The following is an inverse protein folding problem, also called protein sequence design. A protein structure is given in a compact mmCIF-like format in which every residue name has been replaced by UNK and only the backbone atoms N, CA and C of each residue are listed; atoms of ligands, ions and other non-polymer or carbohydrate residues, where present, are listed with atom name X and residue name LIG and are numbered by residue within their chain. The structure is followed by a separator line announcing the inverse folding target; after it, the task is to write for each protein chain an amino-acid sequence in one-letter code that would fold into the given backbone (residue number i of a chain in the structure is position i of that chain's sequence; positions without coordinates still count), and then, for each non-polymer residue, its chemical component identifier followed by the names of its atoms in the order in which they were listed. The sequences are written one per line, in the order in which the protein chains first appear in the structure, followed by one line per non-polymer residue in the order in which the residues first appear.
data_IF_593645091610
#
_entry.id   IF_593645091610
#
_cell.length_a   1.000
_cell.length_b   1.000
_cell.length_c   1.000
_cell.angle_alpha   90.00
_cell.angle_beta   90.00
_cell.angle_gamma   90.00
#
_symmetry.space_group_name_H-M   'P 1'
#
loop_
_entity.id
_entity.type
_entity.pdbx_description
1 polymer ?
#
# COMPACT_ATOMS: atom_id res chain seq x y z
N UNK A 1 -0.63 35.59 -14.57
CA UNK A 1 0.57 35.65 -13.71
C UNK A 1 0.41 35.27 -12.05
N UNK A 2 -0.26 35.75 -11.85
CA UNK A 2 -0.59 35.48 -10.07
C UNK A 2 -0.57 33.51 -9.97
N UNK A 3 -1.54 32.91 -10.67
CA UNK A 3 -1.28 31.46 -10.18
C UNK A 3 0.50 30.94 -10.22
N UNK A 4 0.52 31.53 -11.51
CA UNK A 4 2.31 31.06 -11.72
C UNK A 4 2.98 31.47 -10.97
N UNK A 5 3.35 32.60 -10.29
CA UNK A 5 4.11 33.42 -9.13
C UNK A 5 3.27 32.08 -7.39
N UNK A 6 2.48 32.18 -7.65
CA UNK A 6 1.72 30.77 -6.66
C UNK A 6 2.38 30.40 -6.50
N UNK A 7 2.83 29.47 -7.41
CA UNK A 7 3.15 27.39 -7.38
C UNK A 7 4.28 28.45 -7.51
N UNK A 8 5.24 28.58 -8.28
CA UNK A 8 6.68 29.34 -7.75
C UNK A 8 6.70 29.55 -6.44
N UNK A 9 6.04 30.14 -5.07
CA UNK A 9 6.51 30.67 -4.06
C UNK A 9 6.80 28.97 -2.99
N UNK A 10 5.95 28.13 -3.50
CA UNK A 10 5.65 26.57 -2.91
C UNK A 10 7.29 26.18 -3.23
N UNK A 11 7.86 26.77 -4.32
CA UNK A 11 9.31 25.93 -4.52
C UNK A 11 10.61 26.44 -4.56
N UNK A 12 10.16 27.85 -3.90
CA UNK A 12 11.15 29.18 -4.10
C UNK A 12 12.39 28.45 -3.07
N UNK A 13 12.19 27.69 -2.33
CA UNK A 13 13.55 27.37 -1.70
C UNK A 13 14.02 25.49 -1.53
N UNK A 14 15.36 25.20 -1.45
CA UNK A 14 14.98 23.92 -1.41
C UNK A 14 14.37 23.40 -0.20
N UNK A 15 14.15 23.89 0.76
CA UNK A 15 13.59 23.27 1.94
C UNK A 15 11.89 22.94 2.01
N UNK A 16 11.63 24.11 1.39
CA UNK A 16 10.16 24.15 0.76
C UNK A 16 9.81 23.33 0.07
N UNK A 17 10.74 23.15 -1.37
CA UNK A 17 10.60 21.82 -2.02
C UNK A 17 10.84 20.16 -1.47
N UNK A 18 11.32 20.35 -0.79
CA UNK A 18 11.67 19.02 0.13
C UNK A 18 10.57 18.35 0.95
N UNK A 19 9.62 19.68 1.57
CA UNK A 19 9.26 19.65 2.17
C UNK A 19 7.42 19.19 1.55
N UNK A 20 7.47 19.82 0.71
CA UNK A 20 6.43 19.64 -0.47
C UNK A 20 6.29 18.32 -1.15
N UNK A 21 7.44 17.92 -1.56
CA UNK A 21 7.53 16.35 -2.08
C UNK A 21 7.17 15.54 -1.06
N UNK A 22 7.83 15.68 0.20
CA UNK A 22 7.68 14.36 1.58
C UNK A 22 5.73 14.39 1.42
N UNK A 23 5.23 15.44 1.79
CA UNK A 23 4.20 15.71 1.73
C UNK A 23 2.61 15.12 0.36
N UNK A 24 3.38 15.33 -0.91
CA UNK A 24 2.92 14.58 -1.93
C UNK A 24 3.27 13.06 -1.31
N UNK A 25 4.51 12.87 -1.30
CA UNK A 25 4.81 11.13 -1.26
C UNK A 25 3.88 10.57 -0.19
N UNK A 26 3.82 11.48 1.43
CA UNK A 26 3.31 10.84 2.35
C UNK A 26 1.20 10.96 1.92
N UNK A 27 0.82 11.75 1.37
CA UNK A 27 -0.47 11.81 0.94
C UNK A 27 -0.86 10.59 -0.03
N UNK A 28 0.37 10.05 -1.18
CA UNK A 28 0.36 8.78 -1.63
C UNK A 28 -0.11 7.82 -1.10
N UNK A 29 1.10 7.30 0.02
CA UNK A 29 1.06 6.59 0.41
C UNK A 29 -0.39 6.22 1.39
N UNK A 30 -0.63 7.23 2.34
CA UNK A 30 -1.67 7.32 3.31
C UNK A 30 -2.78 7.55 2.37
N UNK A 31 -3.26 7.39 0.65
CA UNK A 31 -4.26 6.98 0.20
C UNK A 31 -4.60 5.66 -0.30
N UNK A 32 -3.01 5.26 -0.41
CA UNK A 32 -2.37 3.66 -0.81
C UNK A 32 -3.11 2.61 0.50
N UNK A 33 -2.43 3.33 1.83
CA UNK A 33 -3.10 2.55 3.04
C UNK A 33 -4.85 2.43 2.83
N UNK A 34 -5.39 3.21 2.61
CA UNK A 34 -6.55 3.68 2.93
C UNK A 34 -7.65 2.72 1.93
N UNK A 35 -7.17 2.49 0.78
CA UNK A 35 -7.38 1.50 -0.16
C UNK A 35 -7.41 -0.04 0.39
N UNK A 36 -6.07 -0.02 0.76
CA UNK A 36 -6.09 -1.29 1.57
C UNK A 36 -6.83 -1.82 2.59
N UNK A 37 -6.89 -0.95 3.59
CA UNK A 37 -7.83 -0.77 4.72
C UNK A 37 -9.30 -1.72 4.30
N UNK A 38 -9.99 -0.66 3.32
CA UNK A 38 -11.13 -0.76 2.91
C UNK A 38 -11.11 -2.11 2.09
N UNK A 39 -9.98 -3.20 1.27
CA UNK A 39 -10.34 -3.97 0.93
C UNK A 39 -9.72 -5.21 1.93
N UNK A 40 -9.26 -5.00 3.20
CA UNK A 40 -9.24 -5.85 4.01
C UNK A 40 -10.59 -6.10 4.72
N UNK A 41 -11.20 -4.86 4.85
CA UNK A 41 -12.53 -4.80 5.41
C UNK A 41 -13.60 -5.58 4.97
N UNK A 42 -13.60 -5.45 3.59
CA UNK A 42 -14.43 -6.22 2.80
C UNK A 42 -14.14 -7.74 2.84
N UNK A 43 -12.98 -8.31 2.50
CA UNK A 43 -12.39 -9.59 2.56
C UNK A 43 -12.98 -10.06 4.49
N UNK A 44 -12.88 -9.53 5.32
CA UNK A 44 -12.90 -9.72 6.19
C UNK A 44 -14.90 -10.10 6.83
N UNK A 45 -15.65 -9.81 5.39
CA UNK A 45 -17.52 -10.40 5.11
C UNK A 45 -16.90 -11.47 5.18
N UNK A 46 -15.90 -12.11 4.02
CA UNK A 46 -16.47 -13.13 3.56
C UNK A 46 -16.00 -14.81 4.52
N UNK A 47 -17.74 -14.95 4.71
CA UNK A 47 -17.61 -16.08 5.48
C UNK A 47 -17.83 -17.49 4.88
N UNK A 48 -18.43 -17.53 3.96
CA UNK A 48 -19.06 -18.78 2.94
C UNK A 48 -18.66 -18.10 1.77
N UNK A 49 -19.13 -19.15 0.80
CA UNK A 49 -18.67 -19.40 -0.60
C UNK A 49 -19.47 -18.48 -1.62
N UNK A 50 -20.67 -17.93 -1.14
CA UNK A 50 -21.40 -17.44 -1.87
C UNK A 50 -21.09 -15.70 -1.45
N UNK A 51 -19.94 -15.11 -0.37
CA UNK A 51 -19.77 -14.04 -0.07
C UNK A 51 -18.35 -14.09 -0.51
N UNK A 52 -17.75 -15.22 -0.71
CA UNK A 52 -16.55 -15.19 -1.79
C UNK A 52 -16.46 -14.62 -3.26
N UNK A 53 -17.68 -15.01 -3.88
CA UNK A 53 -18.11 -14.76 -5.02
C UNK A 53 -18.73 -13.35 -5.30
N UNK A 54 -19.11 -13.04 -4.73
CA UNK A 54 -20.03 -11.52 -3.87
C UNK A 54 -18.33 -10.83 -3.84
N UNK A 55 -17.85 -10.98 -3.29
CA UNK A 55 -15.79 -10.20 -3.13
C UNK A 55 -15.49 -10.29 -4.11
N UNK A 56 -15.46 -11.53 -4.98
CA UNK A 56 -14.46 -11.23 -6.15
C UNK A 56 -15.31 -10.29 -7.39
N UNK A 57 -16.67 -10.02 -7.36
CA UNK A 57 -17.10 -9.37 -8.05
C UNK A 57 -16.65 -7.57 -7.74
N UNK A 58 -16.37 -7.63 -6.73
CA UNK A 58 -16.32 -6.39 -6.33
C UNK A 58 -14.74 -5.61 -6.34
N UNK A 59 -14.00 -6.87 -5.98
CA UNK A 59 -12.45 -6.45 -6.35
C UNK A 59 -11.91 -5.68 -7.51
N UNK A 60 -12.72 -5.43 -8.96
CA UNK A 60 -12.61 -4.74 -9.87
C UNK A 60 -12.79 -3.32 -9.41
N UNK A 61 -13.21 -3.06 -8.46
CA UNK A 61 -13.43 -1.71 -8.06
C UNK A 61 -12.32 -1.61 -6.79
N UNK A 62 -11.10 -2.23 -6.77
CA UNK A 62 -10.07 -2.12 -6.14
C UNK A 62 -9.08 -1.57 -6.77
N UNK A 63 -9.07 -1.90 -8.04
CA UNK A 63 -8.22 -1.71 -8.78
C UNK A 63 -7.02 0.05 -8.59
N UNK A 64 -7.47 1.17 -7.54
CA UNK A 64 -6.71 1.98 -7.09
C UNK A 64 -5.25 1.71 -6.46
N UNK A 65 -5.22 0.15 -5.79
CA UNK A 65 -4.51 0.28 -5.18
C UNK A 65 -3.48 -1.11 -5.54
N UNK A 66 -1.98 -1.10 -6.11
CA UNK A 66 -1.23 -2.06 -5.94
C UNK A 66 -1.13 -3.30 -5.36
N UNK A 67 -1.01 -2.96 -4.48
CA UNK A 67 -0.98 -4.67 -3.91
C UNK A 67 -2.40 -4.72 -3.89
N UNK A 68 -3.49 -4.94 -3.89
CA UNK A 68 -4.44 -5.22 -4.48
C UNK A 68 -4.51 -5.89 -5.67
N UNK A 69 -3.93 -4.69 -6.58
CA UNK A 69 -3.92 -5.65 -8.49
C UNK A 69 -2.78 -7.04 -8.35
N UNK A 70 -1.96 -6.71 -7.58
CA UNK A 70 -1.21 -7.92 -7.17
C UNK A 70 -1.37 -8.93 -6.46
N UNK A 71 -2.33 -8.98 -5.69
CA UNK A 71 -3.01 -10.17 -5.35
C UNK A 71 -4.10 -10.75 -6.30
N UNK A 72 -5.13 -9.89 -6.94
CA UNK A 72 -5.82 -10.27 -7.88
C UNK A 72 -5.39 -10.96 -9.34
N UNK A 73 -3.96 -10.16 -9.32
CA UNK A 73 -3.22 -10.60 -10.77
C UNK A 73 -2.43 -12.03 -10.69
N UNK A 74 -2.13 -12.02 -9.10
CA UNK A 74 -1.49 -13.56 -8.79
C UNK A 74 -2.74 -14.92 -8.46
N UNK A 75 -3.38 -14.23 -8.02
CA UNK A 75 -5.31 -15.06 -8.09
C UNK A 75 -5.38 -15.78 -9.44
N UNK A 76 -5.44 -14.62 -10.29
CA UNK A 76 -6.06 -15.21 -11.63
C UNK A 76 -5.32 -16.19 -12.37
N UNK A 77 -3.74 -16.17 -11.70
CA UNK A 77 -2.68 -17.29 -12.82
C UNK A 77 -2.59 -18.70 -11.96
N UNK A 78 -3.21 -18.99 -10.66
CA UNK A 78 -3.52 -19.94 -10.01
C UNK A 78 -2.06 -20.72 -9.67
N UNK A 79 -0.91 -20.59 -9.51
CA UNK A 79 0.01 -21.14 -9.44
C UNK A 79 1.45 -20.07 -8.90
N UNK A 80 1.27 -20.00 -7.91
CA UNK A 80 2.97 -19.75 -6.92
C UNK A 80 3.95 -20.06 -7.17
N UNK A 81 4.74 -19.90 -8.44
CA UNK A 81 5.92 -20.08 -9.00
C UNK A 81 6.62 -18.49 -8.83
N UNK A 82 7.94 -18.86 -8.32
CA UNK A 82 8.26 -17.29 -7.87
C UNK A 82 8.62 -16.50 -9.57
N UNK A 83 8.73 -17.36 -10.63
CA UNK A 83 8.52 -17.01 -11.81
C UNK A 83 7.16 -16.11 -12.36
N UNK A 84 5.79 -16.97 -11.88
CA UNK A 84 4.50 -15.90 -12.30
C UNK A 84 4.36 -15.01 -11.19
N UNK A 85 5.06 -15.36 -10.05
CA UNK A 85 5.24 -13.69 -8.73
C UNK A 85 5.71 -12.50 -9.87
N UNK A 86 6.94 -13.19 -10.64
CA UNK A 86 7.89 -11.64 -11.03
C UNK A 86 6.89 -11.37 -12.39
N UNK A 87 6.23 -11.96 -13.08
CA UNK A 87 5.35 -11.96 -14.16
C UNK A 87 4.09 -10.76 -14.03
N UNK A 88 3.33 -11.61 -12.25
CA UNK A 88 2.68 -10.37 -11.91
C UNK A 88 3.22 -9.15 -11.72
N UNK A 89 4.16 -9.38 -11.03
CA UNK A 89 4.99 -8.06 -10.44
C UNK A 89 4.99 -7.21 -11.88
N UNK A 90 5.94 -7.73 -13.22
CA UNK A 90 5.90 -7.06 -14.44
C UNK A 90 4.79 -6.59 -15.01
N UNK A 91 3.86 -7.73 -15.39
CA UNK A 91 2.73 -7.04 -15.77
C UNK A 91 1.97 -5.82 -15.19
N UNK A 92 2.06 -5.90 -13.99
CA UNK A 92 1.36 -4.94 -13.01
C UNK A 92 2.47 -3.29 -13.43
N UNK A 93 3.44 -3.58 -13.76
CA UNK A 93 4.37 -2.61 -13.45
C UNK A 93 3.60 -1.62 -14.36
N UNK A 94 3.31 -0.51 -13.97
CA UNK A 94 3.02 0.74 -14.28
C UNK A 94 3.96 2.01 -14.10
N UNK A 95 4.42 2.80 -15.19
CA UNK A 95 4.88 3.68 -14.96
C UNK A 95 4.85 4.75 -13.58
N UNK A 96 3.73 4.69 -13.02
CA UNK A 96 2.78 5.61 -12.12
C UNK A 96 3.62 5.08 -11.17
N UNK A 97 3.61 3.59 -11.08
CA UNK A 97 3.96 2.71 -9.85
C UNK A 97 5.44 2.59 -9.47
N UNK A 98 5.97 3.07 -10.54
CA UNK A 98 7.64 2.92 -10.26
C UNK A 98 8.15 4.35 -9.82
N UNK A 99 7.30 5.13 -10.51
CA UNK A 99 7.99 6.61 -10.40
C UNK A 99 7.44 6.74 -8.79
N UNK A 100 6.04 6.48 -8.17
CA UNK A 100 6.08 6.73 -6.59
C UNK A 100 6.71 5.93 -6.04
N UNK A 101 7.22 4.86 -6.15
CA UNK A 101 8.57 3.76 -5.71
C UNK A 101 9.63 4.72 -5.60
N UNK A 102 10.66 5.45 -6.49
CA UNK A 102 12.01 5.62 -7.10
C UNK A 102 11.67 7.28 -6.18
N UNK A 103 10.31 7.62 -5.66
CA UNK A 103 10.40 9.17 -4.84
C UNK A 103 10.29 8.69 -3.53
N UNK A 104 9.84 7.87 -2.96
CA UNK A 104 9.75 6.62 -1.47
C UNK A 104 11.06 6.46 -1.40
N UNK A 105 11.82 5.88 -2.05
CA UNK A 105 13.20 5.13 -2.17
C UNK A 105 14.15 7.20 -2.04
N UNK A 106 14.32 7.64 -2.82
CA UNK A 106 14.66 9.16 -2.49
C UNK A 106 14.27 9.39 -1.63
N UNK A 107 13.29 9.88 -1.02
CA UNK A 107 12.61 10.38 0.09
C UNK A 107 13.30 9.67 1.68
N UNK A 108 13.25 8.43 1.53
CA UNK A 108 14.32 7.43 2.70
C UNK A 108 15.81 7.95 2.45
N UNK A 109 16.47 7.61 1.21
CA UNK A 109 17.83 8.15 1.27
C UNK A 109 18.25 9.28 2.06
N UNK A 110 17.21 10.43 1.41
CA UNK A 110 16.98 11.76 2.01
C UNK A 110 16.62 12.61 3.60
N UNK A 111 16.20 11.05 4.50
CA UNK A 111 15.84 11.30 5.27
C UNK A 111 16.98 11.17 6.34
N UNK A 112 17.91 10.15 6.24
CA UNK A 112 18.61 9.23 7.06
C UNK A 112 18.04 9.78 8.56
N UNK A 113 16.70 9.21 8.53
CA UNK A 113 16.48 9.00 9.97
C UNK A 113 16.64 7.39 10.33
N UNK A 114 16.70 6.77 11.17
CA UNK A 114 16.81 5.18 11.87
C UNK A 114 15.23 4.94 12.23
N UNK A 115 13.80 6.08 12.72
CA UNK A 115 12.55 5.57 12.92
C UNK A 115 12.29 5.54 11.04
N UNK A 116 12.39 6.02 10.20
CA UNK A 116 11.72 6.01 9.00
C UNK A 116 12.68 4.44 7.98
N UNK A 117 13.87 4.56 8.54
CA UNK A 117 14.67 2.86 8.12
C UNK A 117 13.33 1.66 8.43
N UNK A 118 13.17 1.75 9.91
CA UNK A 118 12.52 1.21 10.74
C UNK A 118 10.70 0.55 10.27
N UNK A 119 10.27 1.50 9.88
CA UNK A 119 9.09 1.93 8.81
C UNK A 119 8.70 1.31 8.31
N UNK A 120 9.68 1.68 6.74
CA UNK A 120 10.38 1.04 5.56
C UNK A 120 10.76 -0.61 5.69
N UNK A 121 11.24 -1.29 6.84
CA UNK A 121 11.64 -2.42 7.10
C UNK A 121 10.43 -3.52 7.81
N UNK A 122 9.56 -2.85 8.35
CA UNK A 122 8.32 -3.21 9.27
C UNK A 122 7.46 -3.38 7.69
N UNK A 123 7.08 -2.62 6.77
CA UNK A 123 6.23 -2.57 5.75
C UNK A 123 6.75 -3.68 4.87
N UNK A 124 7.95 -3.93 4.44
CA UNK A 124 8.56 -5.32 3.59
C UNK A 124 7.79 -6.23 4.33
N UNK A 125 8.61 -6.84 5.85
CA UNK A 125 8.31 -7.23 6.50
C UNK A 125 6.93 -7.89 6.51
N UNK A 126 6.28 -7.11 6.24
CA UNK A 126 4.71 -6.85 6.33
C UNK A 126 3.88 -7.39 4.63
N UNK A 127 4.45 -7.11 4.03
CA UNK A 127 4.48 -7.15 2.94
C UNK A 127 4.95 -8.69 2.06
N UNK A 128 5.80 -9.15 2.79
CA UNK A 128 6.55 -10.47 2.73
C UNK A 128 5.46 -11.38 3.47
N UNK A 129 4.81 -11.24 4.68
CA UNK A 129 4.10 -12.15 5.09
C UNK A 129 2.92 -12.28 4.48
N UNK A 130 1.94 -10.98 3.85
CA UNK A 130 0.60 -11.27 3.15
C UNK A 130 1.12 -12.14 2.23
N UNK A 131 1.98 -12.42 1.22
CA UNK A 131 2.53 -12.97 0.22
C UNK A 131 2.50 -14.52 0.61
N UNK A 132 3.21 -14.40 1.64
CA UNK A 132 3.09 -16.07 1.95
C UNK A 132 2.01 -16.43 2.36
N UNK A 133 0.98 -15.88 2.99
CA UNK A 133 -0.55 -16.08 3.30
C UNK A 133 -0.98 -16.32 2.47
N UNK A 134 -1.00 -15.22 1.61
CA UNK A 134 -1.58 -15.63 0.26
C UNK A 134 -1.11 -17.22 -0.32
N UNK A 135 -0.23 -17.16 -0.41
CA UNK A 135 0.34 -18.28 -0.94
C UNK A 135 -0.08 -19.91 -0.64
N UNK A 136 -0.24 -20.10 0.63
CA UNK A 136 -1.00 -20.68 1.68
C UNK A 136 -2.18 -20.63 1.56
N UNK A 137 -3.36 -19.72 0.98
CA UNK A 137 -4.59 -19.95 0.62
C UNK A 137 -5.03 -20.68 -0.84
N UNK A 138 -3.42 -20.36 -2.05
CA UNK A 138 -3.37 -20.87 -3.05
C UNK A 138 -3.45 -22.64 -3.16
N UNK A 139 -2.51 -22.75 -2.03
CA UNK A 139 -2.43 -24.39 -1.94
C UNK A 139 -3.62 -25.04 -0.95
N UNK A 140 -4.59 -24.38 -0.15
CA UNK A 140 -5.57 -24.88 -0.01
C UNK A 140 -6.13 -26.21 -0.31
N UNK A 141 -6.40 -27.07 0.21
CA UNK A 141 -7.21 -28.40 -0.16
C UNK A 141 -9.03 -28.12 -0.51
N UNK A 142 -9.45 -27.27 0.67
CA UNK A 142 -10.46 -27.30 0.70
C UNK A 142 -11.13 -25.79 0.61
N UNK A 143 -12.48 -25.73 0.32
CA UNK A 143 -12.84 -24.05 0.58
C UNK A 143 -12.82 -23.83 1.99
N UNK A 144 -12.94 -24.14 3.10
CA UNK A 144 -13.03 -23.84 4.22
C UNK A 144 -11.63 -23.96 4.79
N UNK A 145 -10.84 -24.37 4.42
CA UNK A 145 -9.28 -23.29 4.77
C UNK A 145 -9.06 -22.42 4.29
N UNK A 146 -9.29 -22.51 2.29
CA UNK A 146 -9.23 -21.14 1.66
C UNK A 146 -9.98 -19.83 2.87
N UNK A 147 -10.97 -19.97 3.18
CA UNK A 147 -11.72 -18.99 3.60
C UNK A 147 -11.12 -18.69 5.05
N UNK A 148 -10.58 -19.98 5.80
CA UNK A 148 -9.77 -19.37 7.36
C UNK A 148 -8.59 -18.48 6.94
N UNK A 149 -7.90 -19.49 5.96
CA UNK A 149 -6.55 -18.26 5.29
C UNK A 149 -6.80 -16.73 5.06
N UNK A 150 -8.26 -16.55 4.56
CA UNK A 150 -8.57 -15.06 3.78
C UNK A 150 -8.76 -14.02 5.18
N UNK A 151 -9.76 -14.84 6.43
CA UNK A 151 -9.91 -14.29 7.46
C UNK A 151 -8.57 -14.05 8.13
N UNK A 152 -7.61 -14.89 8.22
CA UNK A 152 -5.88 -14.55 9.08
C UNK A 152 -5.47 -13.54 7.83
N UNK A 153 -5.55 -13.44 6.51
CA UNK A 153 -5.10 -12.40 5.92
C UNK A 153 -5.57 -11.05 5.81
N UNK A 154 -7.29 -10.97 6.11
CA UNK A 154 -7.90 -10.03 6.54
C UNK A 154 -7.95 -8.86 7.71
N UNK A 155 -7.55 -10.05 9.18
CA UNK A 155 -6.56 -9.67 10.31
C UNK A 155 -5.97 -8.94 10.48
N UNK A 156 -4.80 -9.21 9.79
CA UNK A 156 -3.17 -9.63 9.53
C UNK A 156 -3.41 -7.72 8.51
N UNK A 157 -4.03 -8.18 7.54
CA UNK A 157 -4.03 -7.22 6.49
C UNK A 157 -4.12 -5.32 7.15
N UNK A 158 -5.51 -5.61 8.06
CA UNK A 158 -6.02 -4.58 9.12
C UNK A 158 -5.09 -4.50 9.39
N UNK A 159 -4.72 -4.70 10.55
CA UNK A 159 -3.73 -4.32 11.64
C UNK A 159 -2.60 -4.02 11.12
N UNK A 160 -1.81 -4.40 10.24
CA UNK A 160 -0.95 -3.59 9.40
C UNK A 160 -0.47 -2.53 8.54
N UNK A 161 -1.96 -2.51 7.88
CA UNK A 161 -2.56 -0.91 6.73
C UNK A 161 -2.76 -0.08 7.94
N UNK A 162 -3.48 -0.50 9.14
CA UNK A 162 -4.00 0.41 10.17
C UNK A 162 -2.74 1.64 11.08
N UNK A 163 -2.02 0.54 11.07
CA UNK A 163 -0.42 1.07 11.89
C UNK A 163 0.47 1.52 10.98
N UNK A 164 0.45 1.36 9.82
CA UNK A 164 0.94 2.10 8.68
C UNK A 164 0.37 3.80 8.39
N UNK A 165 -1.20 3.40 8.24
CA UNK A 165 -1.93 4.81 8.32
C UNK A 165 -1.76 5.43 9.49
N UNK A 166 -1.63 4.98 10.38
CA UNK A 166 -1.46 5.93 11.58
C UNK A 166 -0.22 6.32 12.00
N UNK A 167 1.11 5.57 11.59
CA UNK A 167 2.76 6.15 11.85
C UNK A 167 2.44 7.35 10.93
N UNK A 168 1.60 7.18 9.30
CA UNK A 168 1.78 8.17 8.34
C UNK A 168 1.34 9.42 8.95
N UNK A 169 -0.07 9.21 9.50
CA UNK A 169 -1.21 10.43 9.86
C UNK A 169 -0.40 11.37 11.23
N UNK A 170 -0.11 10.61 12.24
CA UNK A 170 1.15 11.24 12.82
C UNK A 170 1.95 11.91 12.40
N UNK A 171 2.84 11.26 11.20
CA UNK A 171 4.19 12.41 10.78
C UNK A 171 3.92 13.42 9.82
N UNK A 172 2.28 13.11 8.98
CA UNK A 172 2.24 14.21 8.22
C UNK A 172 1.55 15.26 8.93
N UNK A 173 0.71 15.37 10.42
CA UNK A 173 0.00 16.30 11.39
C UNK A 173 1.54 16.90 11.90
N UNK A 174 2.97 16.01 12.47
CA UNK A 174 3.98 16.93 12.98
C UNK A 174 4.34 17.33 11.73
N UNK A 175 4.46 17.07 10.35
CA UNK A 175 4.71 18.04 9.43
C UNK A 175 4.23 19.33 9.23
N UNK A 176 2.89 19.30 9.52
CA UNK A 176 1.93 20.47 9.29
C UNK A 176 2.17 21.33 10.45
N UNK A 177 1.93 21.06 11.74
CA UNK A 177 1.70 21.67 12.83
C UNK A 177 3.27 22.36 13.28
N UNK A 178 4.67 21.74 12.80
CA UNK A 178 6.16 22.13 12.90
C UNK A 178 5.98 23.39 12.32
N UNK A 179 5.29 23.61 11.27
CA UNK A 179 4.81 24.78 10.08
C UNK A 179 4.03 25.73 10.20
N UNK A 180 3.24 25.66 11.24
CA UNK A 180 2.74 26.84 11.84
C UNK A 180 3.21 27.16 13.16
N UNK A 181 4.01 27.18 13.50
CA UNK A 181 5.28 27.75 14.53
C UNK A 181 6.39 28.63 14.37
N UNK A 182 6.64 28.52 12.66
CA UNK A 182 7.79 29.33 11.77
C UNK A 182 6.88 30.19 10.79
#
# INVERSE_FOLDING_TARGET
MKVYKWIDSFFNTYQKRKRNLTILVSLFWIWQYLWQILFFLELNQVKDYHSLFSFMQIMDGYSASYLIQLTYHMIAKGTLSFINMAESLTSLFSFSYFFWALLTLLFCLQTNKRRLMLFGLFNLAWLFMILVLLGTGFNSSSIEDLVSVLHYLSIMGLMGSSFSLGYLLFKFVQLCCIYRKK
#
